data_IF_957893071276
#
_entry.id   IF_957893071276
#
_cell.length_a   1.000
_cell.length_b   1.000
_cell.length_c   1.000
_cell.angle_alpha   90.00
_cell.angle_beta   90.00
_cell.angle_gamma   90.00
#
_symmetry.space_group_name_H-M   'P 1'
#
loop_
_entity.id
_entity.type
_entity.pdbx_description
1 polymer ?
#
# COMPACT_ATOMS: atom_id res chain seq x y z
N UNK A 1 -19.79 -8.02 9.42
CA UNK A 1 -19.25 -8.14 8.38
C UNK A 1 -18.60 -6.70 7.75
N UNK A 2 -18.84 -5.73 7.81
CA UNK A 2 -18.10 -4.24 7.18
C UNK A 2 -16.66 -4.36 7.46
N UNK A 3 -16.17 -5.15 8.08
CA UNK A 3 -14.44 -5.12 8.12
C UNK A 3 -13.78 -6.23 6.97
N UNK A 4 -14.57 -7.03 6.14
CA UNK A 4 -13.90 -7.83 5.18
C UNK A 4 -14.27 -7.08 3.76
N UNK A 5 -15.16 -6.01 3.74
CA UNK A 5 -15.05 -6.00 2.11
C UNK A 5 -14.04 -4.56 1.54
N UNK A 6 -12.87 -4.27 2.45
CA UNK A 6 -12.29 -3.38 2.42
C UNK A 6 -10.99 -3.81 1.95
N UNK A 7 -10.50 -5.18 2.18
CA UNK A 7 -9.50 -5.74 1.85
C UNK A 7 -9.08 -6.03 0.88
N UNK A 8 -10.58 -6.57 -0.13
CA UNK A 8 -10.61 -7.19 -1.23
C UNK A 8 -10.73 -6.16 -2.54
N UNK A 9 -11.27 -5.32 -2.14
CA UNK A 9 -11.04 -4.11 -3.54
C UNK A 9 -9.82 -3.77 -3.68
N UNK A 10 -8.56 -3.83 -2.86
CA UNK A 10 -7.00 -3.34 -3.35
C UNK A 10 -6.28 -4.22 -3.07
N UNK A 11 -7.16 -5.78 -2.98
CA UNK A 11 -5.98 -6.74 -3.18
C UNK A 11 -5.96 -7.04 -4.61
N UNK A 12 -7.25 -7.56 -5.14
CA UNK A 12 -8.03 -7.48 -6.15
C UNK A 12 -7.56 -7.11 -7.46
N UNK A 13 -8.31 -5.85 -7.44
CA UNK A 13 -8.32 -4.71 -8.73
C UNK A 13 -7.60 -3.54 -8.53
N UNK A 14 -6.64 -2.77 -7.53
CA UNK A 14 -5.66 -1.74 -8.41
C UNK A 14 -4.50 -2.76 -8.42
N UNK A 15 -3.97 -3.60 -6.88
CA UNK A 15 -2.77 -4.17 -7.20
C UNK A 15 -2.61 -4.86 -8.93
N UNK A 16 -3.78 -5.66 -9.11
CA UNK A 16 -3.12 -6.14 -10.30
C UNK A 16 -3.49 -5.20 -11.76
N UNK A 17 -4.35 -3.81 -11.46
CA UNK A 17 -3.98 -2.58 -12.47
C UNK A 17 -2.78 -2.49 -12.89
N UNK A 18 -2.36 -1.69 -11.09
CA UNK A 18 -1.24 -1.69 -11.23
C UNK A 18 0.08 -2.06 -11.91
N UNK A 19 0.55 -3.38 -11.69
CA UNK A 19 1.11 -4.21 -12.19
C UNK A 19 0.76 -4.53 -14.02
N UNK A 20 -0.20 -4.59 -14.04
CA UNK A 20 -0.66 -5.13 -16.04
C UNK A 20 -0.68 -3.81 -16.98
N UNK A 21 -0.69 -2.45 -16.78
CA UNK A 21 -0.77 -1.12 -16.79
C UNK A 21 0.50 -0.33 -16.48
N UNK A 22 1.45 -1.25 -16.04
CA UNK A 22 2.46 -0.10 -15.34
C UNK A 22 2.24 1.34 -14.70
N UNK A 23 1.38 1.36 -13.94
CA UNK A 23 0.77 2.33 -13.69
C UNK A 23 1.31 2.75 -11.90
N UNK A 24 1.88 3.69 -12.00
CA UNK A 24 1.73 4.07 -10.13
C UNK A 24 0.82 4.65 -9.61
N UNK A 25 0.61 4.28 -8.48
CA UNK A 25 -0.55 4.20 -7.21
C UNK A 25 0.10 5.20 -6.37
N UNK A 26 -0.16 5.90 -5.82
CA UNK A 26 -0.02 6.66 -4.62
C UNK A 26 -1.43 6.39 -3.42
N UNK A 27 -1.54 5.96 -2.36
CA UNK A 27 -2.55 5.77 -1.51
C UNK A 27 -2.24 6.97 -0.50
N UNK A 28 -3.20 7.79 0.09
CA UNK A 28 -2.95 7.78 1.06
C UNK A 28 -4.46 7.18 2.27
N UNK A 29 -3.97 6.79 3.68
CA UNK A 29 -4.95 5.83 3.73
C UNK A 29 -4.89 5.68 5.68
N UNK A 30 -5.63 5.88 6.16
CA UNK A 30 -5.56 5.66 7.86
C UNK A 30 -5.80 4.26 8.00
N UNK A 31 -6.00 3.59 7.16
CA UNK A 31 -6.25 1.75 7.63
C UNK A 31 -5.02 0.71 7.22
N UNK A 32 -3.93 1.08 8.31
CA UNK A 32 -3.24 0.12 8.49
C UNK A 32 -2.78 -1.24 7.88
N UNK A 33 -4.13 -1.91 7.65
CA UNK A 33 -4.37 -3.30 7.48
C UNK A 33 -3.88 -3.40 5.38
N UNK A 34 -3.87 -2.80 4.87
CA UNK A 34 -3.55 -2.26 3.40
C UNK A 34 -2.21 -1.76 3.07
N UNK A 35 -1.09 -1.88 4.15
CA UNK A 35 0.10 -1.56 4.19
C UNK A 35 0.93 -2.75 3.84
N UNK A 36 0.44 -4.22 3.90
CA UNK A 36 1.00 -5.35 3.43
C UNK A 36 0.86 -6.02 1.83
N UNK A 37 0.16 -4.93 1.23
CA UNK A 37 0.22 -5.08 -0.08
C UNK A 37 1.20 -4.34 -1.10
N UNK A 38 1.72 -3.19 -0.07
CA UNK A 38 2.38 -1.86 -0.67
C UNK A 38 3.84 -2.13 -0.85
N UNK A 39 4.47 -1.72 -2.28
CA UNK A 39 5.76 -2.13 -2.53
C UNK A 39 7.15 -1.19 -1.60
N UNK A 40 6.27 0.24 -0.88
CA UNK A 40 6.70 1.08 0.06
C UNK A 40 5.91 1.34 0.78
N UNK A 41 6.30 2.15 1.99
CA UNK A 41 5.76 2.55 3.05
C UNK A 41 6.09 4.17 3.74
N UNK A 42 5.21 4.81 3.05
CA UNK A 42 5.87 6.22 3.81
C UNK A 42 5.28 7.32 5.06
N UNK A 43 5.56 7.27 6.12
CA UNK A 43 5.05 7.86 6.77
C UNK A 43 5.24 9.65 6.53
N UNK A 44 4.07 10.26 6.29
CA UNK A 44 3.83 11.59 6.73
C UNK A 44 3.41 12.63 7.87
N UNK A 45 4.40 13.17 8.27
CA UNK A 45 3.69 14.04 9.99
C UNK A 45 4.10 15.87 9.49
N UNK A 46 3.49 16.34 10.34
CA UNK A 46 3.53 18.05 9.96
C UNK A 46 3.95 18.59 8.53
N UNK A 47 3.35 17.98 7.31
CA UNK A 47 3.94 18.10 5.97
C UNK A 47 5.29 17.74 5.34
N UNK A 48 5.56 16.93 6.71
CA UNK A 48 7.32 16.19 6.15
C UNK A 48 7.02 14.68 5.88
N UNK A 49 7.76 14.15 5.04
CA UNK A 49 8.34 12.33 5.32
C UNK A 49 8.84 12.58 6.31
N UNK A 50 8.69 11.66 7.05
CA UNK A 50 9.15 10.76 8.58
C UNK A 50 10.01 9.93 8.64
N UNK A 51 9.77 8.96 7.81
CA UNK A 51 10.39 7.62 7.09
C UNK A 51 9.96 6.77 6.13
N UNK A 52 10.69 6.18 5.01
CA UNK A 52 10.69 5.51 4.24
C UNK A 52 11.46 4.26 4.77
N UNK A 53 10.29 3.37 4.51
CA UNK A 53 10.54 1.71 4.98
C UNK A 53 10.36 1.54 3.76
N UNK A 54 11.46 1.14 2.92
CA UNK A 54 11.28 -0.16 2.16
C UNK A 54 11.02 -1.31 2.49
N UNK A 55 10.12 -2.10 1.98
CA UNK A 55 10.31 -3.48 2.63
C UNK A 55 11.43 -4.37 1.82
N UNK A 56 12.45 -4.32 1.97
CA UNK A 56 13.48 -5.23 1.94
C UNK A 56 12.80 -6.98 2.28
N UNK A 57 12.26 -7.52 1.06
CA UNK A 57 12.36 -8.54 1.15
C UNK A 57 13.36 -9.38 1.39
N UNK A 58 13.83 -9.81 2.35
CA UNK A 58 15.09 -10.68 3.05
C UNK A 58 15.15 -12.00 2.39
N UNK A 59 14.17 -12.53 1.37
CA UNK A 59 14.66 -14.06 0.81
C UNK A 59 15.48 -14.27 -0.33
N UNK A 60 17.16 -14.27 0.70
CA UNK A 60 18.28 -14.68 -0.06
C UNK A 60 18.20 -16.06 0.38
#
# INVERSE_FOLDING_TARGET
MAQHLHDQIFNSHLHRLAKQQSCTILLVTHDIRILDIADSIVHMKDGRLTRDTALVDNSA
#
